data_IF_451436409181
#
_entry.id   IF_451436409181
#
_cell.length_a   1.000
_cell.length_b   1.000
_cell.length_c   1.000
_cell.angle_alpha   90.00
_cell.angle_beta   90.00
_cell.angle_gamma   90.00
#
_symmetry.space_group_name_H-M   'P 1'
#
loop_
_entity.id
_entity.type
_entity.pdbx_description
1 polymer ?
#
# COMPACT_ATOMS: atom_id res chain seq x y z
N UNK A 1 -62.29 -9.52 -23.27
CA UNK A 1 -61.86 -10.30 -23.34
C UNK A 1 -60.20 -10.00 -23.46
N UNK A 2 -59.83 -11.53 -22.84
CA UNK A 2 -58.58 -11.93 -22.44
C UNK A 2 -57.36 -10.85 -22.61
N UNK A 3 -56.65 -11.04 -21.11
CA UNK A 3 -55.55 -11.19 -20.59
C UNK A 3 -54.19 -10.86 -21.68
N UNK A 4 -53.02 -9.94 -21.38
CA UNK A 4 -51.86 -10.71 -20.80
C UNK A 4 -51.22 -8.92 -20.17
N UNK A 5 -50.75 -10.18 -19.06
CA UNK A 5 -49.52 -9.40 -17.77
C UNK A 5 -48.46 -9.90 -19.08
N UNK A 6 -47.76 -8.47 -19.61
CA UNK A 6 -46.34 -8.72 -19.47
C UNK A 6 -45.14 -8.04 -18.43
N UNK A 7 -45.20 -8.60 -17.24
CA UNK A 7 -44.32 -8.57 -16.70
C UNK A 7 -42.72 -8.45 -17.07
N UNK A 8 -42.20 -7.33 -17.46
CA UNK A 8 -41.34 -7.25 -17.81
C UNK A 8 -40.29 -7.24 -16.47
N UNK A 9 -39.67 -7.98 -15.81
CA UNK A 9 -38.42 -8.06 -15.28
C UNK A 9 -37.21 -7.31 -15.58
N UNK A 10 -37.14 -7.13 -15.72
CA UNK A 10 -35.53 -6.47 -15.72
C UNK A 10 -34.76 -6.58 -14.46
N UNK A 11 -34.43 -7.55 -14.44
CA UNK A 11 -33.19 -7.63 -13.84
C UNK A 11 -31.93 -6.94 -14.73
N UNK A 12 -31.63 -5.64 -13.66
CA UNK A 12 -30.89 -5.17 -13.83
C UNK A 12 -29.54 -6.03 -13.11
N UNK A 13 -28.90 -6.60 -13.84
CA UNK A 13 -27.56 -7.72 -13.38
C UNK A 13 -26.53 -6.12 -12.92
N UNK A 14 -26.93 -5.61 -11.32
CA UNK A 14 -26.02 -5.27 -11.14
C UNK A 14 -24.79 -5.48 -11.15
N UNK A 15 -23.84 -4.87 -12.35
CA UNK A 15 -22.60 -5.21 -12.60
C UNK A 15 -22.11 -4.86 -11.38
N UNK A 16 -21.43 -6.10 -10.24
CA UNK A 16 -20.41 -5.67 -9.40
C UNK A 16 -19.33 -5.62 -10.24
N UNK A 17 -18.77 -4.60 -11.10
CA UNK A 17 -17.57 -4.02 -11.05
C UNK A 17 -16.90 -3.80 -9.95
N UNK A 18 -16.29 -4.67 -9.63
CA UNK A 18 -15.17 -4.98 -8.50
C UNK A 18 -14.74 -3.66 -8.84
N UNK A 19 -14.98 -2.52 -7.93
CA UNK A 19 -14.23 -1.07 -7.99
C UNK A 19 -12.89 -0.93 -7.58
N UNK A 20 -12.12 -0.83 -8.71
CA UNK A 20 -10.53 -0.74 -8.60
C UNK A 20 -10.94 0.64 -7.28
N UNK A 21 -11.09 0.20 -5.58
CA UNK A 21 -11.39 1.46 -5.10
C UNK A 21 -9.56 2.41 -5.05
N UNK A 22 -10.27 4.10 -5.35
CA UNK A 22 -9.07 4.65 -5.61
C UNK A 22 -7.83 4.47 -4.55
N UNK A 23 -6.46 4.00 -5.36
CA UNK A 23 -5.61 3.91 -4.38
C UNK A 23 -4.81 5.14 -3.75
N UNK A 24 -5.74 5.93 -3.53
CA UNK A 24 -5.30 7.23 -2.59
C UNK A 24 -6.21 7.43 -1.36
N UNK A 25 -7.27 6.58 -1.68
CA UNK A 25 -8.45 5.94 0.11
C UNK A 25 -8.07 4.67 0.45
N UNK A 26 -7.86 4.32 -0.33
CA UNK A 26 -7.15 2.57 0.00
C UNK A 26 -6.30 2.30 1.05
N UNK A 27 -5.13 2.98 0.18
CA UNK A 27 -3.73 3.02 1.32
C UNK A 27 -3.82 3.32 2.34
N UNK A 28 -4.10 4.68 2.56
CA UNK A 28 -4.60 5.64 4.17
C UNK A 28 -5.10 4.65 4.78
N UNK A 29 -6.52 4.46 4.31
CA UNK A 29 -7.32 3.67 4.85
C UNK A 29 -7.13 2.65 5.85
N UNK A 30 -6.23 1.32 4.99
CA UNK A 30 -5.62 0.56 5.46
C UNK A 30 -4.42 0.44 6.25
N UNK A 31 -3.94 1.19 5.78
CA UNK A 31 -2.61 1.83 6.96
C UNK A 31 -2.96 2.25 8.32
N UNK A 32 -4.14 3.10 8.42
CA UNK A 32 -4.75 3.45 9.49
C UNK A 32 -5.23 2.87 10.35
N UNK A 33 -5.81 1.73 9.74
CA UNK A 33 -6.59 0.34 10.11
C UNK A 33 -5.39 -0.51 10.95
N UNK A 34 -4.35 -0.38 10.45
CA UNK A 34 -3.38 -1.33 10.49
C UNK A 34 -2.43 -1.06 12.00
N UNK A 35 -1.61 0.34 12.23
CA UNK A 35 -0.91 1.17 12.15
C UNK A 35 -1.64 2.11 13.61
N UNK A 36 -2.49 2.75 13.03
CA UNK A 36 -3.17 4.03 14.18
C UNK A 36 -3.52 3.34 15.34
N UNK A 37 -3.43 4.26 16.46
CA UNK A 37 -3.80 4.42 17.85
C UNK A 37 -4.37 5.12 17.83
N UNK A 38 -5.46 5.72 19.39
CA UNK A 38 -5.51 6.40 20.02
C UNK A 38 -4.42 7.57 20.18
N UNK A 39 -3.31 7.11 20.87
CA UNK A 39 -2.20 7.63 21.46
C UNK A 39 -0.89 8.02 20.50
N UNK A 40 -1.27 7.51 19.45
CA UNK A 40 -0.40 7.41 18.21
C UNK A 40 -0.80 7.36 16.88
N UNK A 41 -1.29 9.21 16.56
CA UNK A 41 -1.84 9.14 15.81
C UNK A 41 -0.86 8.79 13.83
N UNK A 42 -1.46 8.11 13.24
CA UNK A 42 -0.95 8.01 12.37
C UNK A 42 -0.75 9.13 10.87
N UNK A 43 -0.17 9.90 10.57
CA UNK A 43 -0.22 11.14 9.38
C UNK A 43 0.56 10.20 8.20
N UNK A 44 -0.48 10.08 7.63
CA UNK A 44 -0.09 9.77 5.79
C UNK A 44 -0.17 11.05 5.08
N UNK A 45 1.14 11.44 4.24
CA UNK A 45 1.18 12.23 3.55
C UNK A 45 0.73 12.17 2.70
N UNK A 46 -0.55 13.04 1.74
CA UNK A 46 -2.06 12.74 1.23
C UNK A 46 -1.51 12.52 0.07
N UNK A 47 -0.61 12.58 -0.69
CA UNK A 47 0.12 11.80 -2.11
C UNK A 47 0.61 10.50 -1.97
N UNK A 48 -0.30 9.46 -2.35
CA UNK A 48 0.17 8.38 -2.81
C UNK A 48 1.01 8.20 -4.07
N UNK A 49 1.98 8.38 -4.16
CA UNK A 49 3.16 8.03 -5.50
C UNK A 49 2.19 6.66 -6.22
N UNK A 50 1.61 6.33 -7.41
CA UNK A 50 0.83 5.16 -7.69
C UNK A 50 1.90 4.87 -9.28
N UNK A 51 2.38 4.15 -9.23
CA UNK A 51 2.49 3.15 -10.73
C UNK A 51 2.37 1.93 -10.87
N UNK A 52 1.40 1.63 -11.54
CA UNK A 52 1.27 -0.19 -12.06
C UNK A 52 0.92 -0.54 -10.64
N UNK A 53 1.13 -1.72 -10.20
CA UNK A 53 1.22 -2.26 -9.22
C UNK A 53 2.17 -1.83 -8.02
N UNK A 54 2.32 -0.61 -7.83
CA UNK A 54 3.24 -0.14 -6.71
C UNK A 54 3.05 0.96 -6.33
N UNK A 55 3.41 1.64 -5.09
CA UNK A 55 3.07 2.63 -4.55
C UNK A 55 3.90 2.94 -3.51
N UNK A 56 4.46 4.22 -3.18
CA UNK A 56 5.46 4.98 -2.40
C UNK A 56 4.15 5.80 -1.51
N UNK A 57 4.43 5.71 -0.22
CA UNK A 57 3.45 6.79 0.68
C UNK A 57 4.01 7.26 2.09
N UNK A 58 4.42 8.42 2.26
CA UNK A 58 5.28 9.07 3.27
C UNK A 58 4.38 9.11 4.33
N UNK A 59 5.20 8.16 5.72
CA UNK A 59 4.25 8.41 6.76
C UNK A 59 4.79 8.77 7.70
N UNK A 60 4.27 9.65 8.68
CA UNK A 60 4.74 10.52 10.25
C UNK A 60 3.53 9.62 11.38
N UNK A 61 4.66 9.05 12.27
CA UNK A 61 4.13 8.81 14.04
C UNK A 61 4.72 8.85 15.05
N UNK A 62 4.33 9.02 15.95
CA UNK A 62 5.45 9.54 17.26
C UNK A 62 6.51 10.02 17.29
N UNK A 63 6.65 11.09 16.42
CA UNK A 63 8.14 11.98 16.49
C UNK A 63 9.26 11.24 15.35
N UNK A 64 8.75 10.44 14.47
CA UNK A 64 8.79 9.23 13.57
C UNK A 64 8.98 9.47 12.00
N UNK A 65 9.22 9.13 10.70
CA UNK A 65 8.83 9.31 9.68
C UNK A 65 9.84 8.35 8.97
N UNK A 66 9.22 7.79 7.77
CA UNK A 66 9.74 7.48 6.61
C UNK A 66 9.28 7.28 5.59
N UNK A 67 9.04 6.37 4.36
CA UNK A 67 8.39 5.95 3.07
C UNK A 67 8.02 4.66 3.71
N UNK A 68 7.18 4.18 2.86
CA UNK A 68 6.62 2.88 2.45
C UNK A 68 6.52 3.07 1.28
N UNK A 69 7.07 1.51 0.41
CA UNK A 69 6.58 0.96 -0.73
C UNK A 69 5.74 -0.27 -0.38
N UNK A 70 4.75 0.23 -1.39
CA UNK A 70 3.70 -1.19 -1.34
C UNK A 70 3.61 -1.75 -2.69
N UNK A 71 2.98 -2.86 -2.41
CA UNK A 71 3.09 -3.58 -3.34
C UNK A 71 1.44 -4.35 -3.96
N UNK A 72 0.58 -4.16 -4.85
CA UNK A 72 -0.64 -4.83 -4.96
C UNK A 72 -0.52 -6.16 -5.10
N UNK A 73 -1.01 -6.76 -4.58
CA UNK A 73 -1.38 -7.75 -4.36
C UNK A 73 -3.16 -8.41 -5.03
N UNK A 74 -3.13 -9.88 -4.48
CA UNK A 74 -4.55 -10.45 -4.83
C UNK A 74 -5.50 -10.05 -3.47
N UNK A 75 -4.96 -9.88 -2.07
CA UNK A 75 -5.82 -9.60 -1.08
C UNK A 75 -5.63 -7.86 -0.90
N UNK A 76 -5.09 -7.11 -1.61
CA UNK A 76 -4.82 -5.36 -2.06
C UNK A 76 -3.41 -5.10 -1.48
N UNK A 77 -3.56 -3.75 -1.51
CA UNK A 77 -2.13 -3.14 -1.20
C UNK A 77 -1.46 -3.70 0.37
N UNK A 78 -0.01 -4.13 0.42
CA UNK A 78 0.97 -4.86 1.53
C UNK A 78 2.03 -4.13 1.66
N UNK A 79 2.13 -3.66 2.94
CA UNK A 79 3.85 -3.25 2.90
C UNK A 79 4.81 -3.76 2.25
N UNK A 80 5.53 -3.30 1.50
CA UNK A 80 7.11 -4.55 0.74
C UNK A 80 7.95 -3.92 1.72
N UNK A 81 8.11 -3.08 1.98
CA UNK A 81 9.49 -2.19 2.43
C UNK A 81 9.25 -1.10 2.99
N UNK A 82 9.87 -0.73 4.16
CA UNK A 82 9.56 0.62 4.87
C UNK A 82 11.55 1.33 4.70
N UNK A 83 11.67 2.48 4.16
CA UNK A 83 12.86 3.40 3.63
C UNK A 83 12.88 4.96 4.20
N UNK A 84 14.34 5.56 4.05
CA UNK A 84 13.96 6.86 4.24
C UNK A 84 14.25 7.39 2.42
N UNK A 85 15.54 8.41 2.08
CA UNK A 85 15.34 8.85 1.20
C UNK A 85 15.77 7.50 -0.57
N UNK A 86 16.33 6.49 -0.17
CA UNK A 86 17.10 5.45 -1.17
C UNK A 86 15.58 5.24 -1.97
N UNK A 87 14.17 5.47 -1.24
CA UNK A 87 12.90 5.35 -2.02
C UNK A 87 12.54 6.19 -3.09
N UNK A 88 12.76 7.23 -2.98
CA UNK A 88 13.29 8.30 -4.00
C UNK A 88 14.44 7.87 -5.15
N UNK A 89 15.06 6.98 -4.97
CA UNK A 89 15.84 6.80 -6.10
C UNK A 89 15.50 5.73 -7.08
N UNK A 90 15.24 6.04 -8.59
CA UNK A 90 14.38 5.00 -9.39
C UNK A 90 15.40 3.64 -9.78
N UNK A 91 16.74 3.72 -9.53
CA UNK A 91 17.87 2.64 -9.42
C UNK A 91 17.52 1.63 -8.18
N UNK A 92 17.47 2.40 -7.32
CA UNK A 92 17.38 1.21 -5.98
C UNK A 92 15.70 0.73 -6.19
N UNK A 93 14.72 1.55 -6.86
CA UNK A 93 13.64 0.69 -7.29
C UNK A 93 13.69 -0.51 -8.33
N UNK A 94 14.57 -0.16 -9.13
CA UNK A 94 14.78 -1.04 -9.63
C UNK A 94 15.65 -2.72 -9.42
N UNK A 95 16.65 -1.87 -8.54
CA UNK A 95 17.51 -2.80 -7.51
C UNK A 95 16.31 -3.94 -6.59
N UNK A 96 14.84 -3.44 -6.45
CA UNK A 96 14.15 -4.15 -5.37
C UNK A 96 13.22 -4.93 -6.00
N UNK A 97 13.66 -4.78 -8.07
CA UNK A 97 12.70 -5.57 -8.68
C UNK A 97 11.40 -4.88 -9.46
N UNK A 98 11.49 -3.60 -9.68
CA UNK A 98 10.56 -2.59 -10.34
C UNK A 98 11.28 -2.80 -11.85
N UNK A 99 10.34 -3.12 -12.97
CA UNK A 99 10.67 -2.04 -14.02
C UNK A 99 11.25 -1.00 -14.10
N UNK A 100 12.15 -0.72 -14.95
CA UNK A 100 12.93 0.43 -15.28
C UNK A 100 11.98 1.15 -15.26
N UNK A 101 10.96 1.54 -16.43
CA UNK A 101 9.74 2.41 -16.66
C UNK A 101 8.87 2.59 -15.46
N UNK A 102 8.98 1.48 -14.20
CA UNK A 102 7.62 2.01 -13.66
C UNK A 102 8.70 2.94 -12.38
N UNK A 103 9.46 2.07 -12.39
CA UNK A 103 10.88 2.66 -11.51
C UNK A 103 10.67 4.19 -11.66
N UNK A 104 11.16 4.65 -12.87
CA UNK A 104 11.46 5.91 -13.19
C UNK A 104 10.01 6.82 -13.03
N UNK A 105 8.69 6.13 -13.27
CA UNK A 105 7.50 7.17 -13.07
C UNK A 105 7.30 7.30 -11.86
N UNK A 106 7.50 6.09 -11.11
CA UNK A 106 6.94 6.17 -9.61
C UNK A 106 8.32 7.01 -8.53
N UNK A 107 9.43 6.96 -9.28
CA UNK A 107 10.19 8.34 -8.51
C UNK A 107 10.16 9.54 -8.99
N UNK A 108 9.33 9.94 -10.34
CA UNK A 108 8.87 11.19 -10.50
C UNK A 108 7.95 11.64 -9.45
N UNK A 109 6.77 10.38 -9.85
CA UNK A 109 5.41 10.80 -9.13
C UNK A 109 5.68 11.41 -7.77
N UNK A 110 6.62 10.34 -6.70
CA UNK A 110 7.15 10.54 -5.66
C UNK A 110 7.76 12.28 -5.24
N UNK A 111 8.43 12.48 -6.45
CA UNK A 111 8.97 14.09 -6.37
C UNK A 111 8.14 15.06 -6.28
N UNK A 112 7.34 14.79 -7.33
CA UNK A 112 5.96 15.99 -7.26
C UNK A 112 5.22 16.04 -6.32
N UNK A 113 5.08 14.47 -5.45
CA UNK A 113 4.10 14.21 -4.48
C UNK A 113 5.18 15.15 -3.43
N UNK A 114 6.29 15.27 -3.19
CA UNK A 114 7.10 15.75 -2.03
C UNK A 114 7.58 17.34 -2.34
N UNK A 115 6.83 17.79 -3.44
CA UNK A 115 7.02 19.23 -3.84
C UNK A 115 7.10 20.22 -2.58
N UNK A 116 5.63 19.63 -2.06
CA UNK A 116 4.91 20.94 -1.60
C UNK A 116 4.98 20.68 0.23
N UNK A 117 5.65 19.53 0.53
CA UNK A 117 5.67 19.48 1.85
C UNK A 117 6.66 20.26 2.35
N UNK A 118 6.12 20.71 3.65
CA UNK A 118 7.02 21.49 4.50
C UNK A 118 8.25 20.71 5.08
N UNK A 119 9.43 21.61 4.89
CA UNK A 119 10.74 20.91 4.99
C UNK A 119 10.87 20.23 6.44
N UNK A 120 10.42 20.84 7.31
CA UNK A 120 10.73 19.67 8.37
C UNK A 120 10.14 18.48 9.00
N UNK A 121 8.83 18.39 8.06
CA UNK A 121 7.98 17.37 7.66
C UNK A 121 8.24 15.92 6.71
N UNK A 122 9.13 16.76 5.79
CA UNK A 122 10.00 16.18 4.46
C UNK A 122 11.64 15.83 5.15
N UNK A 123 12.12 16.42 6.19
CA UNK A 123 13.01 15.78 6.90
C UNK A 123 12.78 14.92 7.49
N UNK A 124 11.83 14.68 8.07
CA UNK A 124 11.32 13.66 8.98
C UNK A 124 11.06 12.26 8.13
N UNK A 125 10.48 12.33 6.92
CA UNK A 125 10.34 11.48 6.08
C UNK A 125 11.85 10.48 5.56
N UNK A 126 12.79 11.41 5.88
CA UNK A 126 13.99 11.33 5.34
C UNK A 126 14.81 10.72 6.18
N UNK A 127 14.25 11.13 7.66
CA UNK A 127 15.21 10.76 9.28
C UNK A 127 15.34 8.92 9.36
N UNK A 128 14.59 8.07 8.32
CA UNK A 128 14.76 6.68 8.52
C UNK A 128 15.82 6.14 8.08
N UNK A 129 16.64 5.76 9.10
CA UNK A 129 17.92 5.00 9.27
C UNK A 129 17.78 3.85 8.65
N UNK A 130 18.26 3.10 8.05
CA UNK A 130 17.89 1.64 7.46
C UNK A 130 16.41 1.17 6.75
N UNK A 131 16.54 -0.05 6.38
CA UNK A 131 15.54 -0.80 5.26
C UNK A 131 15.04 -1.60 6.54
N UNK A 132 13.45 -1.80 6.97
CA UNK A 132 12.56 -2.65 6.92
C UNK A 132 11.98 -3.12 5.92
N UNK A 133 12.23 -4.84 5.98
CA UNK A 133 11.56 -5.23 4.92
C UNK A 133 10.17 -6.34 5.64
N UNK A 134 9.13 -5.76 5.15
CA UNK A 134 7.73 -6.27 5.79
C UNK A 134 7.50 -7.71 5.06
N UNK A 135 7.91 -8.57 5.23
CA UNK A 135 7.90 -9.94 4.40
C UNK A 135 6.67 -10.22 5.08
N UNK A 136 5.26 -10.08 5.05
CA UNK A 136 3.81 -10.54 5.72
C UNK A 136 3.71 -11.84 4.64
N UNK A 137 4.45 -12.81 5.23
CA UNK A 137 4.14 -14.16 4.59
C UNK A 137 3.09 -14.11 4.44
N UNK A 138 2.50 -14.49 3.15
CA UNK A 138 0.92 -14.94 2.47
C UNK A 138 0.52 -16.31 3.91
N UNK A 139 -0.34 -15.83 4.62
CA UNK A 139 -1.06 -16.26 5.58
C UNK A 139 -0.92 -18.14 5.24
N UNK A 140 0.17 -18.80 6.25
CA UNK A 140 0.16 -20.08 6.06
C UNK A 140 -1.35 -20.91 6.21
N UNK A 141 -1.52 -20.86 5.03
CA UNK A 141 -3.05 -21.91 4.84
C UNK A 141 -2.20 -23.26 4.67
N UNK A 142 -1.40 -24.05 5.79
CA UNK A 142 -1.06 -25.65 6.20
C UNK A 142 -1.58 -25.24 7.59
N UNK A 143 -2.75 -26.44 7.68
CA UNK A 143 -2.85 -26.93 8.46
C UNK A 143 -2.01 -28.55 8.81
N UNK A 144 -1.16 -28.89 9.42
CA UNK A 144 -1.07 -29.28 10.50
C UNK A 144 0.13 -30.20 10.25
N UNK A 145 1.09 -30.39 11.33
CA UNK A 145 2.33 -31.38 11.85
C UNK A 145 3.22 -31.36 12.59
N UNK A 146 2.76 -31.59 13.77
CA UNK A 146 3.68 -32.92 14.56
C UNK A 146 4.92 -31.97 15.45
N UNK A 147 5.02 -31.65 16.23
CA UNK A 147 5.82 -30.82 17.52
C UNK A 147 6.14 -32.35 17.97
N UNK A 148 6.92 -32.89 17.71
CA UNK A 148 7.62 -34.08 18.37
C UNK A 148 9.75 -33.62 18.21
N UNK A 149 9.85 -33.93 19.21
CA UNK A 149 10.14 -33.67 20.40
C UNK A 149 11.13 -33.54 21.29
N UNK A 150 12.23 -33.03 22.69
CA UNK A 150 12.98 -32.97 22.87
C UNK A 150 13.22 -34.03 23.79
N UNK A 151 14.37 -34.88 23.39
CA UNK A 151 15.51 -35.70 24.24
C UNK A 151 16.46 -36.46 23.45
N UNK A 152 17.82 -36.83 23.68
CA UNK A 152 18.60 -36.46 24.87
C UNK A 152 19.64 -35.86 24.00
#
# INVERSE_FOLDING_TARGET
MKSIIALLACMLFASMASADDDPQQVIPARLKLMFETADKPLELTPVVAVQADWAIVGWRQDGRGGRALLKRTHHGWSIYLCSGDSLKDAGTLQKIGLPANDAAALAAKLRDAEANIDPPALALLSSFEGTVMMMMNEASDDAGGGHEGHAQ
#
